data_IF_303943017001
#
_entry.id   IF_303943017001
#
_cell.length_a   1.000
_cell.length_b   1.000
_cell.length_c   1.000
_cell.angle_alpha   90.00
_cell.angle_beta   90.00
_cell.angle_gamma   90.00
#
_symmetry.space_group_name_H-M   'P 1'
#
loop_
_entity.id
_entity.type
_entity.pdbx_description
1 polymer ?
#
# COMPACT_ATOMS: atom_id res chain seq x y z
N UNK A 1 12.88 5.65 -19.34
CA UNK A 1 12.61 4.87 -18.76
C UNK A 1 12.12 3.25 -19.41
N UNK A 2 12.31 1.97 -18.85
CA UNK A 2 12.44 0.92 -19.53
C UNK A 2 11.51 -0.06 -18.98
N UNK A 3 10.51 -0.81 -19.37
CA UNK A 3 9.79 -2.00 -18.65
C UNK A 3 10.45 -3.37 -19.19
N UNK A 4 11.25 -4.33 -18.71
CA UNK A 4 11.52 -5.56 -19.14
C UNK A 4 11.07 -6.64 -18.86
N UNK A 5 10.37 -7.86 -19.37
CA UNK A 5 10.12 -8.85 -18.72
C UNK A 5 11.08 -10.07 -18.93
N UNK A 6 11.77 -10.65 -17.79
CA UNK A 6 12.73 -11.95 -18.51
C UNK A 6 12.17 -12.93 -17.69
N UNK A 7 13.00 -14.24 -18.25
CA UNK A 7 12.27 -15.38 -17.66
C UNK A 7 12.13 -15.61 -16.16
N UNK A 8 12.67 -14.87 -15.49
CA UNK A 8 12.66 -14.72 -14.36
C UNK A 8 12.12 -13.75 -13.02
N UNK A 9 12.15 -12.44 -14.24
CA UNK A 9 11.88 -11.16 -13.18
C UNK A 9 11.31 -10.60 -14.16
N UNK A 10 10.64 -9.29 -13.74
CA UNK A 10 10.03 -8.05 -14.52
C UNK A 10 11.40 -6.41 -14.13
N UNK A 11 12.03 -6.46 -15.04
CA UNK A 11 13.13 -5.44 -14.49
C UNK A 11 12.67 -3.70 -14.94
N UNK A 12 12.27 -3.16 -13.94
CA UNK A 12 11.86 -1.36 -14.72
C UNK A 12 13.18 -0.51 -13.84
N UNK A 13 13.56 0.14 -15.07
CA UNK A 13 14.33 1.02 -14.90
C UNK A 13 14.26 2.56 -15.02
N UNK A 14 14.34 2.83 -13.69
CA UNK A 14 13.76 4.41 -13.48
C UNK A 14 15.27 5.88 -13.53
N UNK A 15 14.95 6.68 -13.56
CA UNK A 15 15.82 7.59 -13.48
C UNK A 15 16.20 7.89 -12.31
N UNK A 16 17.55 8.50 -11.66
CA UNK A 16 17.68 8.78 -10.63
C UNK A 16 17.34 9.90 -9.94
N UNK A 17 16.74 10.71 -10.60
CA UNK A 17 15.87 11.80 -9.92
C UNK A 17 14.71 11.53 -9.15
N UNK A 18 14.35 9.94 -9.18
CA UNK A 18 12.96 9.62 -8.66
C UNK A 18 13.36 9.80 -6.93
N UNK A 19 12.60 9.96 -6.62
CA UNK A 19 12.24 9.84 -4.70
C UNK A 19 11.87 7.68 -4.16
N UNK A 20 13.21 7.25 -3.95
CA UNK A 20 12.96 6.15 -3.39
C UNK A 20 11.98 5.75 -2.84
N UNK A 21 11.51 6.62 -1.75
CA UNK A 21 10.60 6.42 -0.45
C UNK A 21 9.24 6.13 -1.28
N UNK A 22 9.29 7.29 -2.83
CA UNK A 22 7.62 7.05 -3.94
C UNK A 22 7.72 5.71 -4.15
N UNK A 23 9.01 5.00 -4.61
CA UNK A 23 9.08 3.66 -5.43
C UNK A 23 9.31 2.34 -4.36
N UNK A 24 9.29 3.06 -3.41
CA UNK A 24 8.80 1.58 -2.28
C UNK A 24 7.14 1.39 -1.78
N UNK A 25 6.91 2.57 -1.62
CA UNK A 25 4.83 3.03 -1.23
C UNK A 25 4.54 2.28 -2.75
N UNK A 26 5.26 2.44 -3.52
CA UNK A 26 4.53 1.33 -4.90
C UNK A 26 4.83 0.13 -4.85
N UNK A 27 6.04 -0.17 -4.86
CA UNK A 27 6.28 -1.86 -4.16
C UNK A 27 5.21 -2.38 -3.19
N UNK A 28 5.49 -1.87 -1.83
CA UNK A 28 4.25 -2.39 -0.91
C UNK A 28 2.66 -2.35 -1.16
N UNK A 29 2.13 -1.73 -1.94
CA UNK A 29 1.12 -1.87 -3.40
C UNK A 29 0.88 -2.75 -4.26
N UNK A 30 2.04 -2.98 -4.80
CA UNK A 30 1.79 -3.89 -5.53
C UNK A 30 2.31 -5.40 -4.30
N UNK A 31 2.95 -5.35 -3.48
CA UNK A 31 2.77 -6.77 -2.78
C UNK A 31 1.58 -6.99 -2.46
N UNK A 32 0.68 -5.45 -1.69
CA UNK A 32 -0.03 -5.93 -1.46
C UNK A 32 -1.62 -6.63 -2.35
N UNK A 33 -1.37 -5.99 -2.88
CA UNK A 33 -2.45 -6.68 -4.51
C UNK A 33 -1.92 -7.94 -4.96
N UNK A 34 -0.78 -7.98 -5.05
CA UNK A 34 -0.19 -9.80 -4.78
C UNK A 34 -0.88 -11.20 -3.72
N UNK A 35 -0.63 -10.17 -2.51
CA UNK A 35 -1.04 -10.93 -1.40
C UNK A 35 -3.03 -10.91 -1.46
N UNK A 36 -3.64 -9.43 -1.77
CA UNK A 36 -4.85 -9.80 -1.74
C UNK A 36 -5.46 -10.79 -2.78
N UNK A 37 -4.74 -11.07 -3.96
CA UNK A 37 -5.13 -11.55 -5.63
C UNK A 37 -5.28 -13.05 -4.94
N UNK A 38 -4.02 -13.74 -4.04
CA UNK A 38 -4.33 -15.42 -3.51
C UNK A 38 -5.05 -15.12 -2.11
N UNK A 39 -5.81 -14.19 -1.90
CA UNK A 39 -6.68 -14.12 -0.56
C UNK A 39 -8.28 -14.33 -1.86
N UNK A 40 -8.86 -15.40 -1.03
CA UNK A 40 -10.02 -15.64 -1.49
C UNK A 40 -11.18 -14.54 -0.45
N UNK A 41 -10.68 -13.42 -0.16
CA UNK A 41 -11.28 -12.57 0.55
C UNK A 41 -11.71 -11.81 -0.70
N UNK A 42 -12.99 -11.12 -0.39
CA UNK A 42 -14.12 -10.35 -1.67
C UNK A 42 -13.65 -8.86 -1.23
N UNK A 43 -13.42 -7.79 -2.52
CA UNK A 43 -13.11 -6.33 -2.21
C UNK A 43 -14.19 -5.94 -0.69
N UNK A 44 -15.12 -6.10 -0.34
CA UNK A 44 -16.04 -6.36 0.76
C UNK A 44 -15.23 -6.63 2.02
N UNK A 45 -14.70 -7.69 2.13
CA UNK A 45 -13.92 -7.86 3.10
C UNK A 45 -12.94 -7.20 3.90
N UNK A 46 -12.36 -6.49 2.47
CA UNK A 46 -11.22 -6.01 2.42
C UNK A 46 -11.32 -4.30 2.91
N UNK A 47 -12.38 -3.81 2.34
CA UNK A 47 -13.19 -2.47 2.56
C UNK A 47 -13.37 -2.55 3.85
N UNK A 48 -14.25 -3.32 4.65
CA UNK A 48 -14.84 -3.55 6.31
C UNK A 48 -13.11 -3.77 7.24
N UNK A 49 -12.44 -4.46 6.57
CA UNK A 49 -10.91 -4.55 7.39
C UNK A 49 -10.01 -3.67 7.64
N UNK A 50 -10.35 -2.43 6.37
CA UNK A 50 -10.00 -1.06 5.99
C UNK A 50 -10.37 -0.12 6.63
N UNK A 51 -11.53 -0.25 6.93
CA UNK A 51 -12.59 0.81 7.48
C UNK A 51 -12.39 0.36 9.08
N UNK A 52 -12.38 -0.84 9.92
CA UNK A 52 -12.07 -1.43 10.74
C UNK A 52 -10.67 -0.64 11.63
N UNK A 53 -9.83 -0.75 10.83
CA UNK A 53 -8.24 -0.60 11.62
C UNK A 53 -7.95 1.34 10.81
N UNK A 54 -8.86 2.17 10.26
CA UNK A 54 -8.77 3.52 10.28
C UNK A 54 -9.53 4.21 11.21
N UNK A 55 -10.76 2.91 11.69
CA UNK A 55 -11.70 3.90 12.19
C UNK A 55 -10.91 3.06 14.09
N UNK A 56 -10.19 2.26 13.86
CA UNK A 56 -9.38 2.18 15.38
C UNK A 56 -8.11 3.28 15.81
N UNK A 57 -7.52 3.07 14.61
CA UNK A 57 -6.31 4.25 14.65
C UNK A 57 -6.80 5.66 14.70
N UNK A 58 -7.76 5.83 14.51
CA UNK A 58 -8.55 7.48 14.85
C UNK A 58 -9.05 7.52 16.04
N UNK A 59 -9.64 6.54 16.79
CA UNK A 59 -10.17 6.56 17.71
C UNK A 59 -9.00 6.60 18.57
N UNK A 60 -7.96 5.64 18.49
CA UNK A 60 -6.69 5.74 19.62
C UNK A 60 -5.64 7.07 19.23
N UNK A 61 -5.77 7.82 18.17
CA UNK A 61 -5.04 8.94 17.56
C UNK A 61 -6.00 10.10 17.41
N UNK A 62 -7.06 10.23 17.46
CA UNK A 62 -7.95 11.93 17.40
C UNK A 62 -7.41 12.46 18.71
N UNK A 63 -6.80 12.15 19.85
CA UNK A 63 -6.27 13.67 20.67
C UNK A 63 -4.96 13.98 20.22
N UNK A 64 -4.55 13.50 19.17
CA UNK A 64 -3.07 14.15 18.52
C UNK A 64 -3.35 15.13 17.59
N UNK A 65 -4.86 15.32 17.01
CA UNK A 65 -5.53 16.07 16.10
C UNK A 65 -6.56 17.18 16.76
N UNK A 66 -7.04 16.82 17.69
CA UNK A 66 -8.09 17.46 18.30
C UNK A 66 -7.32 18.14 19.63
N UNK A 67 -7.69 19.67 19.67
CA UNK A 67 -7.24 19.98 20.77
C UNK A 67 -8.49 19.97 22.02
N UNK A 68 -7.79 19.63 23.15
CA UNK A 68 -8.41 19.30 24.57
C UNK A 68 -9.03 21.20 24.84
N UNK A 69 -10.52 20.48 24.96
CA UNK A 69 -11.84 21.42 24.71
C UNK A 69 -11.57 21.93 27.00
#
# INVERSE_FOLDING_TARGET
MTIERTADAIVIKLPLDFNIEEIQRFFDYLRYKELVSKSKATQEEIDNLAKEVNSQWWQENKHRFLPDA
#
